data_IF_278398060381
#
_entry.id   IF_278398060381
#
_cell.length_a   1.000
_cell.length_b   1.000
_cell.length_c   1.000
_cell.angle_alpha   90.00
_cell.angle_beta   90.00
_cell.angle_gamma   90.00
#
_symmetry.space_group_name_H-M   'P 1'
#
loop_
_entity.id
_entity.type
_entity.pdbx_description
1 polymer ?
#
# COMPACT_ATOMS: atom_id res chain seq x y z
N UNK A 1 22.11 -10.45 50.24
CA UNK A 1 22.44 -10.48 48.75
C UNK A 1 20.93 -10.78 47.63
N UNK A 2 20.16 -10.44 47.25
CA UNK A 2 19.02 -10.46 46.51
C UNK A 2 19.57 -11.32 45.01
N UNK A 3 18.96 -12.70 44.79
CA UNK A 3 19.74 -13.11 43.30
C UNK A 3 18.32 -12.84 42.76
N UNK A 4 17.97 -12.09 41.81
CA UNK A 4 17.64 -11.81 40.71
C UNK A 4 16.33 -12.61 40.06
N UNK A 5 15.12 -12.25 40.05
CA UNK A 5 14.22 -12.66 38.82
C UNK A 5 14.59 -12.79 37.67
N UNK A 6 14.91 -14.05 37.11
CA UNK A 6 14.77 -14.78 35.74
C UNK A 6 13.26 -15.03 35.25
N UNK A 7 13.12 -13.50 34.99
CA UNK A 7 11.63 -13.37 34.10
C UNK A 7 12.20 -14.29 32.61
N UNK A 8 11.12 -15.45 32.17
CA UNK A 8 11.11 -15.81 30.82
C UNK A 8 9.97 -15.26 30.37
N UNK A 9 10.57 -13.85 29.37
CA UNK A 9 9.03 -13.49 28.95
C UNK A 9 9.01 -14.58 27.45
N UNK A 10 7.69 -14.97 27.92
CA UNK A 10 6.84 -16.08 27.06
C UNK A 10 6.16 -14.96 26.29
N UNK A 11 6.61 -14.51 24.83
CA UNK A 11 5.47 -13.40 24.55
C UNK A 11 4.54 -14.00 23.65
N UNK A 12 3.52 -14.34 24.93
CA UNK A 12 2.35 -14.63 24.53
C UNK A 12 1.38 -13.52 24.83
N UNK A 13 1.10 -12.71 23.51
CA UNK A 13 0.22 -12.13 23.18
C UNK A 13 0.16 -11.64 21.67
N UNK A 14 -0.63 -11.45 20.46
CA UNK A 14 -0.80 -10.87 19.72
C UNK A 14 -0.87 -9.45 19.48
N UNK A 15 0.26 -8.86 19.70
CA UNK A 15 -0.06 -7.37 20.05
C UNK A 15 -0.44 -6.69 18.52
N UNK A 16 -1.67 -6.75 17.65
CA UNK A 16 -1.82 -6.65 16.50
C UNK A 16 -1.29 -4.06 16.99
N UNK A 17 -0.10 -4.34 15.92
CA UNK A 17 0.55 -3.32 15.65
C UNK A 17 -0.41 -1.97 15.81
N UNK A 18 0.15 -0.41 16.46
CA UNK A 18 -0.64 0.56 16.49
C UNK A 18 -1.17 0.91 14.58
N UNK A 19 -2.43 0.53 14.66
CA UNK A 19 -2.68 0.75 13.17
C UNK A 19 -2.51 2.30 12.90
N UNK A 20 -2.55 3.02 13.63
CA UNK A 20 -2.69 4.31 12.99
C UNK A 20 -1.20 5.29 12.84
N UNK A 21 -0.37 4.73 14.25
CA UNK A 21 0.79 4.67 14.28
C UNK A 21 1.81 4.36 12.76
N UNK A 22 1.35 3.40 11.98
CA UNK A 22 1.19 2.33 10.95
C UNK A 22 1.49 3.46 10.43
N UNK A 23 0.13 3.94 9.92
CA UNK A 23 -0.69 4.92 8.85
C UNK A 23 -0.12 6.09 8.80
N UNK A 24 0.72 6.61 10.00
CA UNK A 24 1.10 7.63 10.00
C UNK A 24 2.66 7.70 9.28
N UNK A 25 3.28 6.89 9.64
CA UNK A 25 4.49 6.31 9.30
C UNK A 25 4.49 6.12 8.03
N UNK A 26 3.79 5.52 7.23
CA UNK A 26 3.01 5.36 6.04
C UNK A 26 3.67 6.65 4.90
N UNK A 27 2.01 7.61 5.90
CA UNK A 27 1.64 8.69 5.13
C UNK A 27 3.27 9.75 5.21
N UNK A 28 4.27 9.77 6.08
CA UNK A 28 5.47 10.35 6.25
C UNK A 28 6.21 9.90 5.50
N UNK A 29 6.42 8.56 4.78
CA UNK A 29 7.12 8.00 4.38
C UNK A 29 6.72 8.28 2.66
N UNK A 30 5.39 8.51 2.48
CA UNK A 30 5.41 9.04 1.08
C UNK A 30 5.20 10.33 0.64
N UNK A 31 5.16 11.03 1.95
CA UNK A 31 6.39 12.64 1.14
C UNK A 31 7.62 12.80 1.66
N UNK A 32 8.07 11.96 2.15
CA UNK A 32 9.54 11.91 2.01
C UNK A 32 10.14 11.37 0.99
N UNK A 33 9.30 9.92 0.11
CA UNK A 33 8.98 9.77 -1.09
C UNK A 33 9.51 10.66 -2.20
N UNK A 34 8.05 11.46 -1.86
CA UNK A 34 7.97 12.75 -2.87
C UNK A 34 9.18 13.83 -2.66
N UNK A 35 9.44 14.01 -1.85
CA UNK A 35 10.69 15.41 -1.27
C UNK A 35 12.38 14.72 -1.87
N UNK A 36 12.33 13.59 -1.72
CA UNK A 36 13.74 12.94 -1.73
C UNK A 36 14.00 12.55 -3.31
N UNK A 37 12.93 12.15 -3.61
CA UNK A 37 13.25 11.93 -5.28
C UNK A 37 13.34 12.58 -6.29
N UNK A 38 14.33 12.69 -6.93
CA UNK A 38 14.29 13.65 -8.30
C UNK A 38 13.44 13.62 -9.27
N UNK A 39 13.00 14.57 -9.34
CA UNK A 39 11.60 14.76 -9.91
C UNK A 39 9.84 14.42 -9.31
N UNK A 40 10.20 14.51 -7.93
CA UNK A 40 9.34 13.64 -7.29
C UNK A 40 7.36 14.28 -7.60
N UNK A 41 7.71 15.71 -7.53
CA UNK A 41 6.79 16.25 -7.71
C UNK A 41 6.13 16.41 -9.26
N UNK A 42 6.42 15.80 -10.37
CA UNK A 42 6.32 15.77 -11.55
C UNK A 42 5.62 14.17 -11.87
N UNK A 43 5.82 13.04 -10.67
CA UNK A 43 5.19 12.05 -10.89
C UNK A 43 3.56 12.09 -10.73
N UNK A 44 2.80 11.14 -11.51
CA UNK A 44 0.99 11.35 -11.74
C UNK A 44 0.83 11.31 -10.17
N UNK A 45 1.21 10.07 -9.39
CA UNK A 45 0.65 9.77 -7.88
C UNK A 45 1.77 9.07 -7.33
N UNK A 46 1.40 9.36 -5.78
CA UNK A 46 2.07 8.45 -5.00
C UNK A 46 1.62 8.00 -3.77
N UNK A 47 1.79 6.71 -3.53
CA UNK A 47 1.16 5.97 -2.77
C UNK A 47 1.94 4.87 -1.60
N UNK A 48 1.43 4.70 -0.35
CA UNK A 48 1.84 4.08 0.82
C UNK A 48 1.32 2.89 0.97
N UNK A 49 1.93 1.72 1.40
CA UNK A 49 0.83 0.28 1.92
C UNK A 49 1.72 0.09 3.10
N UNK A 50 1.15 -0.36 4.19
CA UNK A 50 1.60 -0.92 5.39
C UNK A 50 0.80 -2.19 5.95
N UNK A 51 1.63 -3.42 6.18
CA UNK A 51 1.55 -4.64 6.75
C UNK A 51 0.95 -4.18 8.55
N UNK A 52 -0.28 -4.92 9.02
CA UNK A 52 -0.89 -4.43 9.99
C UNK A 52 -0.49 -5.08 11.13
N UNK A 53 0.34 -6.69 10.75
CA UNK A 53 0.75 -7.77 11.22
C UNK A 53 2.54 -7.66 11.39
N UNK A 54 2.91 -7.16 10.35
CA UNK A 54 4.18 -7.04 10.21
C UNK A 54 4.78 -6.00 10.61
N UNK A 55 4.14 -4.67 10.54
CA UNK A 55 4.47 -3.31 10.64
C UNK A 55 5.75 -2.90 9.09
N UNK A 56 5.79 -3.70 8.02
CA UNK A 56 6.07 -3.23 6.79
C UNK A 56 5.76 -2.57 6.72
N UNK A 57 6.37 -1.30 5.95
CA UNK A 57 5.63 -0.42 5.07
C UNK A 57 6.56 -0.30 3.73
N UNK A 58 5.80 0.18 2.64
CA UNK A 58 6.51 0.19 1.38
C UNK A 58 5.62 1.51 1.22
N UNK A 59 6.72 2.55 0.15
CA UNK A 59 5.81 3.70 -1.11
C UNK A 59 6.62 3.54 -2.04
N UNK A 60 5.45 3.59 -3.45
CA UNK A 60 5.41 4.34 -4.68
C UNK A 60 5.24 5.34 -5.37
N UNK A 61 5.62 5.46 -6.13
CA UNK A 61 4.48 6.23 -7.41
C UNK A 61 4.41 5.45 -8.30
N UNK A 62 3.74 5.61 -9.22
CA UNK A 62 3.01 5.34 -10.78
C UNK A 62 4.23 5.39 -11.20
N UNK A 63 4.38 3.83 -11.94
CA UNK A 63 5.41 4.07 -13.23
C UNK A 63 5.17 2.77 -13.71
N UNK A 64 5.94 2.37 -14.66
CA UNK A 64 6.19 0.96 -15.30
C UNK A 64 5.92 -0.38 -14.96
N UNK A 65 5.00 -1.16 -15.41
CA UNK A 65 4.50 -2.50 -14.74
C UNK A 65 6.09 -3.11 -14.42
N UNK A 66 6.30 -3.68 -13.33
CA UNK A 66 6.84 -4.47 -12.60
C UNK A 66 7.19 -6.10 -13.28
N UNK A 67 8.65 -5.89 -13.43
CA UNK A 67 9.16 -7.04 -14.45
C UNK A 67 8.31 -8.30 -13.76
N UNK A 68 8.41 -8.59 -12.56
CA UNK A 68 7.98 -9.87 -11.49
C UNK A 68 6.43 -8.93 -11.19
N UNK A 69 5.85 -9.99 -11.06
CA UNK A 69 4.08 -9.69 -10.49
C UNK A 69 4.14 -10.79 -9.61
N UNK A 70 3.67 -10.22 -8.45
CA UNK A 70 3.15 -11.62 -7.68
C UNK A 70 1.85 -12.31 -8.16
N UNK A 71 1.87 -13.74 -7.89
CA UNK A 71 0.61 -14.28 -8.43
C UNK A 71 -0.53 -14.09 -8.29
N UNK A 72 -0.35 -13.77 -6.60
CA UNK A 72 -1.86 -12.86 -6.04
C UNK A 72 -2.21 -11.88 -6.95
N UNK A 73 -1.53 -10.67 -7.41
CA UNK A 73 -1.98 -9.87 -8.22
C UNK A 73 -2.30 -10.06 -9.93
N UNK A 74 -1.47 -11.59 -10.47
CA UNK A 74 -1.91 -11.86 -11.56
C UNK A 74 -3.21 -11.95 -11.08
N UNK A 75 -3.87 -13.07 -10.48
CA UNK A 75 -5.21 -13.58 -10.33
C UNK A 75 -6.35 -12.46 -10.69
N UNK A 76 -5.74 -11.32 -9.58
CA UNK A 76 -6.59 -10.33 -9.90
C UNK A 76 -6.61 -9.25 -11.16
N UNK A 77 -5.59 -8.91 -11.31
CA UNK A 77 -5.52 -8.58 -13.02
C UNK A 77 -6.70 -9.24 -14.01
N UNK A 78 -5.65 -10.20 -14.46
CA UNK A 78 -6.68 -10.94 -14.74
C UNK A 78 -8.45 -11.01 -15.22
N UNK A 79 -8.96 -10.67 -14.28
CA UNK A 79 -10.59 -10.15 -13.86
C UNK A 79 -10.81 -8.79 -14.53
N UNK A 80 -9.91 -8.32 -14.75
CA UNK A 80 -9.61 -6.93 -15.40
C UNK A 80 -9.19 -6.11 -16.18
N UNK A 81 -8.63 -7.35 -17.27
CA UNK A 81 -8.06 -7.30 -18.56
C UNK A 81 -6.70 -7.96 -18.81
N UNK A 82 -6.18 -8.34 -17.44
CA UNK A 82 -4.24 -8.51 -17.47
C UNK A 82 -4.07 -7.56 -17.37
N UNK A 83 -2.58 -7.96 -16.76
CA UNK A 83 -1.63 -6.96 -16.53
C UNK A 83 -1.32 -6.64 -18.15
N UNK A 84 -0.47 -5.12 -18.30
CA UNK A 84 0.31 -4.72 -19.33
C UNK A 84 -1.17 -4.57 -20.10
N UNK A 85 -2.43 -4.47 -20.20
CA UNK A 85 -3.72 -4.12 -21.21
C UNK A 85 -4.24 -3.13 -20.30
N UNK A 86 -4.95 -1.95 -21.27
CA UNK A 86 -5.68 -1.30 -20.91
C UNK A 86 -7.10 -1.96 -19.97
N UNK A 87 -7.37 -1.37 -18.92
CA UNK A 87 -8.67 -2.14 -17.98
C UNK A 87 -9.63 -1.94 -18.14
N UNK A 88 -10.54 -2.85 -17.71
CA UNK A 88 -11.80 -3.26 -18.38
C UNK A 88 -13.02 -2.17 -17.59
N UNK A 89 -12.53 -1.25 -16.29
CA UNK A 89 -12.83 -0.54 -15.27
C UNK A 89 -12.61 1.29 -15.43
N UNK A 90 -11.53 0.68 -16.30
CA UNK A 90 -10.77 2.32 -16.69
C UNK A 90 -10.13 2.45 -17.82
N UNK A 91 -9.27 3.37 -18.54
CA UNK A 91 -8.53 3.79 -19.43
C UNK A 91 -6.98 3.27 -18.93
N UNK A 92 -7.08 3.52 -17.80
CA UNK A 92 -5.35 2.88 -17.15
C UNK A 92 -4.75 1.49 -17.43
N UNK A 93 -4.10 1.57 -18.37
CA UNK A 93 -2.89 0.07 -18.11
C UNK A 93 -2.47 -0.19 -16.59
N UNK A 94 -3.34 -1.75 -16.56
CA UNK A 94 -3.27 -2.52 -15.40
C UNK A 94 -1.97 -2.83 -15.19
N UNK A 95 -1.60 -2.14 -14.13
CA UNK A 95 -0.28 -2.54 -12.92
C UNK A 95 0.98 -1.54 -13.48
N UNK A 96 0.20 -0.24 -13.51
CA UNK A 96 1.19 1.00 -13.76
C UNK A 96 0.97 2.04 -12.29
N UNK A 97 0.00 1.44 -11.99
CA UNK A 97 -0.58 2.08 -10.64
C UNK A 97 0.05 1.83 -9.25
N UNK A 98 0.14 3.24 -8.65
CA UNK A 98 1.05 2.79 -7.37
C UNK A 98 0.65 1.75 -6.41
N UNK A 99 -0.38 1.64 -6.13
CA UNK A 99 -1.01 0.77 -5.21
C UNK A 99 -1.00 -0.34 -5.54
N UNK A 100 -0.83 -0.77 -7.01
CA UNK A 100 -0.27 -2.06 -7.53
C UNK A 100 1.21 -2.68 -7.21
N UNK A 101 2.06 -1.80 -7.48
CA UNK A 101 3.51 -1.82 -7.02
C UNK A 101 3.72 -1.50 -5.81
N UNK A 102 3.07 -0.89 -4.45
CA UNK A 102 3.46 -1.11 -3.19
C UNK A 102 2.56 -1.90 -2.52
N UNK A 103 1.28 -3.06 -3.28
CA UNK A 103 0.98 -4.18 -2.73
C UNK A 103 1.81 -5.17 -3.19
N UNK A 104 2.01 -5.47 -4.90
CA UNK A 104 3.21 -5.76 -5.17
C UNK A 104 4.49 -6.47 -4.28
N UNK A 105 5.33 -5.04 -3.84
CA UNK A 105 6.59 -5.29 -3.07
C UNK A 105 5.95 -6.14 -1.66
N UNK A 106 5.04 -5.57 -0.91
CA UNK A 106 4.57 -6.69 0.32
C UNK A 106 4.29 -7.69 0.50
N UNK A 107 3.76 -8.40 -0.79
CA UNK A 107 3.56 -9.20 -0.87
C UNK A 107 4.76 -10.44 -1.56
N UNK A 108 5.35 -9.90 -1.94
CA UNK A 108 6.85 -10.51 -2.09
C UNK A 108 8.27 -10.48 -0.86
N UNK A 109 7.51 -9.24 0.26
CA UNK A 109 7.69 -9.47 1.53
C UNK A 109 7.30 -10.38 2.27
N UNK A 110 6.40 -11.39 2.20
CA UNK A 110 5.89 -12.44 2.64
C UNK A 110 4.45 -11.83 3.65
N UNK A 111 4.11 -10.60 3.18
CA UNK A 111 2.72 -10.01 3.44
C UNK A 111 1.22 -10.24 3.08
N UNK A 112 0.52 -10.89 3.73
CA UNK A 112 -1.10 -11.34 3.16
C UNK A 112 -1.87 -10.03 2.94
N UNK A 113 -2.65 -10.69 1.84
CA UNK A 113 -3.39 -9.44 1.52
C UNK A 113 -4.31 -8.62 2.44
N UNK A 114 -4.91 -9.70 3.02
CA UNK A 114 -5.91 -9.03 4.26
C UNK A 114 -5.06 -8.67 5.13
N UNK A 115 -4.07 -7.93 4.87
CA UNK A 115 -3.00 -7.36 6.35
C UNK A 115 -2.64 -6.11 6.08
N UNK A 116 -2.43 -5.98 4.57
CA UNK A 116 -2.45 -4.48 4.11
C UNK A 116 -2.88 -3.93 3.69
N UNK A 117 -3.04 -2.68 3.82
CA UNK A 117 -3.95 -0.87 4.44
C UNK A 117 -2.87 -0.06 3.19
N UNK A 118 -3.50 0.47 2.80
CA UNK A 118 -3.45 1.52 1.85
C UNK A 118 -3.52 3.29 2.45
N UNK A 119 -2.25 3.92 2.47
CA UNK A 119 -2.65 5.41 2.59
C UNK A 119 -3.17 6.07 1.64
N UNK A 120 -4.09 7.37 1.33
CA UNK A 120 -4.15 7.63 0.63
C UNK A 120 -3.68 8.16 -0.42
N UNK A 121 -3.98 8.30 -1.78
CA UNK A 121 -2.80 8.19 -2.56
C UNK A 121 -2.86 9.79 -2.99
N UNK A 122 -1.94 10.30 -3.01
CA UNK A 122 -0.91 11.83 -3.08
C UNK A 122 -0.55 11.70 -4.49
N UNK A 123 -1.09 13.38 -5.14
CA UNK A 123 -0.63 14.07 -6.32
C UNK A 123 0.62 14.49 -5.92
N UNK A 124 1.68 14.30 -6.11
CA UNK A 124 2.71 14.87 -6.25
C UNK A 124 2.89 16.60 -6.13
N UNK A 125 2.50 16.48 -7.23
CA UNK A 125 2.60 18.65 -7.36
C UNK A 125 2.12 19.42 -6.93
N UNK A 126 0.98 18.44 -5.93
CA UNK A 126 0.30 19.75 -5.35
C UNK A 126 0.19 19.61 -3.82
N UNK A 127 0.36 17.64 -3.65
CA UNK A 127 0.34 17.41 -2.29
C UNK A 127 -1.08 17.15 -1.81
N UNK A 128 -2.37 16.75 -2.60
CA UNK A 128 -3.61 16.85 -2.13
C UNK A 128 -3.90 15.09 -2.69
N UNK A 129 -4.80 15.00 -1.43
CA UNK A 129 -5.22 13.11 -2.13
C UNK A 129 -5.85 12.91 -3.47
N UNK A 130 -5.64 12.13 -4.14
CA UNK A 130 -6.21 11.53 -4.97
C UNK A 130 -7.16 10.20 -5.03
N UNK A 131 -8.31 10.21 -5.46
CA UNK A 131 -9.00 8.94 -5.49
C UNK A 131 -8.31 7.97 -6.29
N UNK A 132 -7.88 7.05 -5.64
CA UNK A 132 -7.34 5.20 -6.38
C UNK A 132 -8.30 5.39 -7.82
N UNK A 133 -8.06 4.90 -9.05
CA UNK A 133 -7.89 4.65 -10.03
C UNK A 133 -9.19 3.46 -10.17
N UNK A 134 -10.27 3.69 -10.79
CA UNK A 134 -11.29 2.32 -10.98
C UNK A 134 -11.04 1.17 -11.26
N UNK A 135 -9.21 0.42 -11.61
CA UNK A 135 -8.98 -0.62 -12.17
C UNK A 135 -8.31 -1.16 -10.57
N UNK A 136 -7.58 -0.44 -10.23
CA UNK A 136 -7.29 -0.69 -8.39
C UNK A 136 -8.41 -1.04 -7.63
N UNK A 137 -9.70 0.05 -7.54
CA UNK A 137 -10.68 -0.03 -6.78
C UNK A 137 -11.36 -1.25 -7.09
N UNK A 138 -11.63 -2.01 -8.16
CA UNK A 138 -11.71 -3.24 -8.76
C UNK A 138 -10.79 -4.42 -8.28
N UNK A 139 -9.98 -4.03 -8.44
CA UNK A 139 -9.02 -5.40 -7.90
C UNK A 139 -8.07 -5.37 -6.70
N UNK A 140 -8.75 -4.34 -5.63
CA UNK A 140 -8.35 -4.13 -3.97
C UNK A 140 -9.72 -3.82 -3.52
N UNK A 141 -10.42 -3.62 -3.97
CA UNK A 141 -12.20 -3.15 -3.07
C UNK A 141 -12.27 -3.88 -1.93
N UNK A 142 -11.90 -5.48 -1.50
CA UNK A 142 -11.63 -5.58 -0.12
C UNK A 142 -10.74 -5.61 0.69
N UNK A 143 -9.49 -4.83 0.27
CA UNK A 143 -8.67 -4.05 1.21
C UNK A 143 -8.98 -2.78 1.48
N UNK A 144 -9.55 -1.78 0.30
CA UNK A 144 -9.21 -0.69 0.52
C UNK A 144 -11.08 -0.23 1.17
N UNK A 145 -11.82 -1.16 1.03
CA UNK A 145 -13.20 -1.19 1.77
C UNK A 145 -13.28 -1.29 3.67
N UNK A 146 -11.84 -2.69 3.81
CA UNK A 146 -11.49 -2.62 5.14
C UNK A 146 -10.84 -1.36 5.79
N UNK A 147 -10.37 -0.48 5.17
CA UNK A 147 -9.16 0.61 5.40
C UNK A 147 -10.66 1.90 5.19
N UNK A 148 -12.09 1.80 4.66
CA UNK A 148 -12.89 2.99 4.52
C UNK A 148 -13.41 3.13 5.63
N UNK A 149 -12.95 4.09 6.86
CA UNK A 149 -13.40 5.20 7.61
C UNK A 149 -13.19 6.32 6.50
N UNK A 150 -14.09 6.57 5.49
CA UNK A 150 -13.76 8.03 4.72
C UNK A 150 -15.43 8.51 5.29
N UNK A 151 -14.59 9.71 5.96
CA UNK A 151 -15.74 10.56 5.89
C UNK A 151 -16.01 11.47 4.29
N UNK A 152 -17.21 10.79 3.94
CA UNK A 152 -17.77 11.93 3.37
C UNK A 152 -17.80 13.09 3.78
N UNK A 153 -17.12 14.04 3.41
CA UNK A 153 -17.10 15.55 3.83
C UNK A 153 -15.77 16.32 2.64
N UNK A 154 -16.01 16.58 1.56
CA UNK A 154 -15.09 17.17 0.04
C UNK A 154 -15.34 17.13 -0.85
#
# INVERSE_FOLDING_TARGET
MSKGFSGLFRNTSGHKLNTNTLRDKAIHAVHNLISSTPGGKQRAMAVGAYDIQTGAIVTSFAKAIPKNVHPELLKRAERIGGVGSLGITDKNTVGICAEFHVINSLLYKGSKLENIRLTPSIQPRTGNPRLYCNNCKAMFYDIMSLGVFYNENY
#
